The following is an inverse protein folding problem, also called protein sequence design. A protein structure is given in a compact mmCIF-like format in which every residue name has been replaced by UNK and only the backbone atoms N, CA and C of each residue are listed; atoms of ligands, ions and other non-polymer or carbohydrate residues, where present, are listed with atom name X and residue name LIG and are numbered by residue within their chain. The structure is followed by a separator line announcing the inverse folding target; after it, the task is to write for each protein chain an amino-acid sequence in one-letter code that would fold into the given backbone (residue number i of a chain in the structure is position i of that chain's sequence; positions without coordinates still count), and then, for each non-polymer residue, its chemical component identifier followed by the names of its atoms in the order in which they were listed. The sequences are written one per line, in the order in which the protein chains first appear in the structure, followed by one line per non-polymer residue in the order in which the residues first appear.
data_IF_693609589497
#
_entry.id   IF_693609589497
#
_cell.length_a   1.000
_cell.length_b   1.000
_cell.length_c   1.000
_cell.angle_alpha   90.00
_cell.angle_beta   90.00
_cell.angle_gamma   90.00
#
_symmetry.space_group_name_H-M   'P 1'
#
loop_
_entity.id
_entity.type
_entity.pdbx_description
1 polymer ?
#
# COMPACT_ATOMS: atom_id res chain seq x y z
N UNK A 1 -42.17 8.37 69.19
CA UNK A 1 -41.59 8.47 68.56
C UNK A 1 -40.89 6.81 67.56
N UNK A 2 -40.77 6.79 66.80
CA UNK A 2 -40.90 7.28 65.38
C UNK A 2 -41.55 6.60 64.40
N UNK A 3 -41.80 7.26 62.92
CA UNK A 3 -43.16 6.51 61.97
C UNK A 3 -42.41 5.94 60.89
N UNK A 4 -43.86 4.84 60.38
CA UNK A 4 -43.11 3.68 59.50
C UNK A 4 -43.72 5.01 57.74
N UNK A 5 -42.60 5.10 57.09
CA UNK A 5 -42.39 5.36 55.81
C UNK A 5 -43.71 4.75 54.76
N UNK A 6 -44.48 5.61 54.70
CA UNK A 6 -45.64 4.89 53.73
C UNK A 6 -44.97 5.36 52.18
N UNK A 7 -44.61 4.26 51.61
CA UNK A 7 -44.14 4.90 49.98
C UNK A 7 -45.27 4.56 49.58
N UNK A 8 -45.80 5.74 48.92
CA UNK A 8 -46.90 5.88 47.85
C UNK A 8 -46.74 5.72 46.75
N UNK A 9 -47.72 5.31 45.78
CA UNK A 9 -47.82 5.12 43.97
C UNK A 9 -47.55 6.33 43.73
N UNK A 10 -48.19 7.40 43.91
CA UNK A 10 -47.32 8.90 43.43
C UNK A 10 -46.18 9.35 43.68
N UNK A 11 -45.66 8.27 44.13
CA UNK A 11 -44.12 8.49 44.16
C UNK A 11 -43.39 8.05 43.13
N UNK A 12 -43.89 6.82 42.99
CA UNK A 12 -43.37 6.17 41.80
C UNK A 12 -43.56 6.30 40.68
N UNK A 13 -44.66 7.54 40.06
CA UNK A 13 -44.93 7.36 38.94
C UNK A 13 -44.36 9.51 38.42
N UNK A 14 -43.51 10.05 39.60
CA UNK A 14 -43.26 10.95 39.46
C UNK A 14 -41.62 10.86 39.29
N UNK A 15 -41.04 9.58 39.80
CA UNK A 15 -39.72 9.03 39.79
C UNK A 15 -39.90 8.27 37.99
N UNK A 16 -40.63 7.99 37.55
CA UNK A 16 -40.38 7.49 36.01
C UNK A 16 -40.51 8.35 35.01
N UNK A 17 -40.79 9.70 35.89
CA UNK A 17 -41.06 10.86 34.40
C UNK A 17 -39.60 11.26 34.41
N UNK A 18 -38.88 11.28 35.07
CA UNK A 18 -37.16 12.14 35.95
C UNK A 18 -36.15 10.78 34.51
N UNK A 19 -36.44 9.79 35.11
CA UNK A 19 -35.62 8.86 33.93
C UNK A 19 -35.54 8.64 32.25
N UNK A 20 -36.81 9.32 31.79
CA UNK A 20 -37.27 9.36 30.78
C UNK A 20 -36.66 10.50 29.86
N UNK A 21 -36.42 11.50 30.47
CA UNK A 21 -35.73 13.04 29.96
C UNK A 21 -34.21 12.96 29.95
N UNK A 22 -33.26 12.21 30.99
CA UNK A 22 -32.29 11.57 30.99
C UNK A 22 -31.68 10.67 29.57
N UNK A 23 -32.95 9.94 29.23
CA UNK A 23 -32.54 8.92 28.19
C UNK A 23 -32.78 9.51 27.02
N UNK A 24 -33.30 10.44 26.89
CA UNK A 24 -33.86 11.24 25.30
C UNK A 24 -32.60 12.24 24.57
N UNK A 25 -31.84 12.49 26.22
CA UNK A 25 -30.61 13.48 25.67
C UNK A 25 -29.50 13.23 24.57
N UNK A 26 -29.71 13.68 23.32
CA UNK A 26 -28.89 13.43 22.14
C UNK A 26 -27.53 13.55 22.81
N UNK A 27 -26.98 11.94 22.70
CA UNK A 27 -25.24 12.20 23.18
C UNK A 27 -24.91 12.89 22.36
N UNK A 28 -23.96 13.73 22.25
CA UNK A 28 -23.37 14.23 21.32
C UNK A 28 -22.24 13.15 20.65
N UNK A 29 -22.55 12.45 19.73
CA UNK A 29 -21.74 12.42 19.08
C UNK A 29 -20.75 12.36 18.17
N UNK A 30 -20.02 12.59 19.26
CA UNK A 30 -18.39 13.71 18.73
C UNK A 30 -17.92 12.85 17.29
N UNK A 31 -18.49 13.65 16.35
CA UNK A 31 -17.62 13.43 15.04
C UNK A 31 -16.32 13.92 15.00
N UNK A 32 -15.79 12.70 15.43
CA UNK A 32 -14.35 12.39 15.21
C UNK A 32 -13.80 12.87 13.90
N UNK A 33 -13.37 14.06 14.11
CA UNK A 33 -12.89 14.31 12.49
C UNK A 33 -11.64 12.88 12.17
N UNK A 34 -12.02 12.05 11.59
CA UNK A 34 -11.32 11.01 11.21
C UNK A 34 -10.30 11.69 10.59
N UNK A 35 -8.87 11.36 10.88
CA UNK A 35 -7.67 12.10 9.90
C UNK A 35 -7.66 11.38 8.71
N UNK A 36 -7.48 11.71 7.36
CA UNK A 36 -7.34 10.87 6.09
C UNK A 36 -6.25 9.32 6.88
N UNK A 37 -6.24 8.80 5.84
CA UNK A 37 -5.02 7.80 5.41
C UNK A 37 -4.37 7.96 4.52
N UNK A 38 -3.13 8.48 5.00
CA UNK A 38 -2.29 8.98 4.02
C UNK A 38 -1.41 7.53 3.66
N UNK A 39 -1.23 7.76 2.26
CA UNK A 39 -0.48 6.11 1.11
C UNK A 39 0.33 7.16 0.71
N UNK A 40 1.92 6.61 0.61
CA UNK A 40 3.21 7.18 0.07
C UNK A 40 3.52 6.42 -1.29
N UNK A 41 3.28 7.23 -2.17
CA UNK A 41 3.95 6.20 -3.51
C UNK A 41 5.24 7.24 -4.06
N UNK A 42 6.10 6.96 -3.66
CA UNK A 42 7.62 7.11 -4.22
C UNK A 42 7.10 6.60 -5.49
N UNK A 43 7.40 6.96 -6.89
CA UNK A 43 6.79 6.86 -8.43
C UNK A 43 8.49 7.05 -9.02
N UNK A 44 8.99 6.88 -10.09
CA UNK A 44 10.02 7.18 -10.79
C UNK A 44 8.82 7.99 -12.12
N UNK A 45 8.62 9.29 -12.08
CA UNK A 45 7.94 9.92 -12.46
C UNK A 45 8.35 10.51 -13.77
N UNK A 46 9.40 10.83 -13.89
CA UNK A 46 10.62 11.18 -14.32
C UNK A 46 11.87 10.04 -14.84
N UNK A 47 12.71 10.25 -15.81
CA UNK A 47 14.17 8.94 -16.18
C UNK A 47 13.55 7.75 -16.95
N UNK A 48 14.36 7.30 -16.48
CA UNK A 48 13.99 5.89 -18.05
C UNK A 48 13.02 4.90 -18.07
N UNK A 49 12.05 4.93 -16.67
CA UNK A 49 10.48 4.60 -16.33
C UNK A 49 9.66 5.46 -15.77
N UNK A 50 10.10 6.92 -16.39
CA UNK A 50 9.04 8.01 -16.19
C UNK A 50 7.41 7.59 -17.23
N UNK A 51 7.36 6.59 -17.93
CA UNK A 51 6.06 6.09 -19.24
C UNK A 51 5.47 5.82 -17.87
N UNK A 52 6.34 4.52 -17.27
CA UNK A 52 5.46 3.63 -16.37
C UNK A 52 5.10 4.40 -15.07
N UNK A 53 5.85 4.83 -14.46
CA UNK A 53 5.34 5.73 -13.00
C UNK A 53 4.06 6.70 -13.66
N UNK A 54 4.33 7.17 -14.64
CA UNK A 54 2.97 8.05 -15.08
C UNK A 54 1.55 7.33 -14.97
N UNK A 55 1.93 5.92 -15.33
CA UNK A 55 0.47 5.31 -15.71
C UNK A 55 0.72 4.56 -13.93
N UNK A 56 1.05 4.10 -12.87
CA UNK A 56 1.44 4.20 -12.02
C UNK A 56 0.44 5.12 -10.95
N UNK A 57 0.78 6.44 -11.52
CA UNK A 57 0.14 7.45 -10.94
C UNK A 57 -1.06 7.95 -11.01
N UNK A 58 -1.39 7.76 -12.48
CA UNK A 58 -3.09 7.56 -12.99
C UNK A 58 -3.51 6.80 -12.27
N UNK A 59 -3.24 5.25 -12.23
CA UNK A 59 -3.69 4.32 -11.64
C UNK A 59 -4.23 4.44 -10.14
N UNK A 60 -3.16 4.70 -9.36
CA UNK A 60 -3.60 5.49 -7.95
C UNK A 60 -4.42 6.37 -7.57
N UNK A 61 -4.63 7.63 -8.19
CA UNK A 61 -5.16 8.34 -8.16
C UNK A 61 -6.58 8.37 -8.74
N UNK A 62 -6.83 7.43 -9.69
CA UNK A 62 -7.99 7.03 -10.25
C UNK A 62 -8.53 5.64 -8.72
N UNK A 63 -7.75 5.16 -8.25
CA UNK A 63 -8.05 4.35 -6.84
C UNK A 63 -8.81 5.05 -5.72
N UNK A 64 -7.74 5.76 -5.38
CA UNK A 64 -8.02 7.16 -4.12
C UNK A 64 -9.34 7.95 -4.63
N UNK A 65 -9.66 8.37 -5.84
CA UNK A 65 -10.83 8.97 -5.97
C UNK A 65 -12.09 8.13 -6.15
N UNK A 66 -12.02 7.20 -6.57
CA UNK A 66 -13.65 6.27 -6.55
C UNK A 66 -13.58 5.88 -5.17
N UNK A 67 -12.35 5.64 -3.88
CA UNK A 67 -12.84 5.19 -3.14
C UNK A 67 -13.48 5.91 -2.25
N UNK A 68 -13.02 7.37 -2.34
CA UNK A 68 -13.27 8.76 -1.59
C UNK A 68 -14.96 8.46 -2.52
N UNK A 69 -14.57 8.82 -3.27
CA UNK A 69 -16.23 9.05 -3.74
C UNK A 69 -17.44 7.94 -3.44
N UNK A 70 -16.81 6.59 -2.52
CA UNK A 70 -17.63 6.04 -2.09
C UNK A 70 -18.02 5.96 -0.66
N UNK A 71 -17.25 7.05 0.41
CA UNK A 71 -17.51 7.21 1.45
C UNK A 71 -16.06 7.04 2.35
N UNK A 72 -14.86 7.00 1.17
CA UNK A 72 -13.53 6.78 1.79
C UNK A 72 -13.65 5.20 2.40
N UNK A 73 -12.49 4.68 3.09
CA UNK A 73 -11.90 3.38 3.92
C UNK A 73 -12.43 3.17 5.06
N UNK A 74 -12.85 2.71 5.60
CA UNK A 74 -13.45 2.58 7.13
C UNK A 74 -13.39 4.02 7.10
N UNK A 75 -14.56 4.51 6.57
CA UNK A 75 -15.41 5.63 6.83
C UNK A 75 -14.25 7.24 6.97
N UNK A 76 -12.61 6.79 6.32
CA UNK A 76 -11.67 7.86 6.53
C UNK A 76 -11.40 8.03 5.05
N UNK A 77 -11.25 9.16 4.82
CA UNK A 77 -10.56 9.66 3.28
C UNK A 77 -9.26 9.32 3.02
N UNK A 78 -8.75 8.92 1.98
CA UNK A 78 -7.22 8.38 1.74
C UNK A 78 -7.13 9.45 0.93
N UNK A 79 -5.81 9.84 1.25
CA UNK A 79 -4.71 10.76 0.60
C UNK A 79 -3.28 10.48 0.25
N UNK A 80 -3.31 10.55 -1.39
CA UNK A 80 -2.16 10.19 -1.66
C UNK A 80 -1.09 10.56 -1.46
N UNK A 81 0.08 10.46 -1.17
CA UNK A 81 1.26 11.30 -1.72
C UNK A 81 2.07 10.67 -2.27
N UNK A 82 2.51 11.52 -3.44
CA UNK A 82 2.81 10.88 -4.64
C UNK A 82 3.84 12.03 -5.11
N UNK A 83 5.64 11.54 -4.93
CA UNK A 83 6.60 12.00 -5.25
C UNK A 83 7.49 11.45 -5.77
N UNK A 84 8.08 12.23 -7.20
CA UNK A 84 9.10 11.75 -8.44
C UNK A 84 10.24 11.26 -7.51
N UNK A 85 10.89 10.11 -7.60
CA UNK A 85 12.18 9.51 -7.60
C UNK A 85 13.33 10.16 -8.47
N UNK A 86 12.92 10.35 -10.16
CA UNK A 86 14.10 10.40 -11.00
C UNK A 86 14.24 9.00 -11.09
N UNK A 87 14.08 7.87 -11.28
CA UNK A 87 14.30 6.57 -10.94
C UNK A 87 15.71 6.29 -10.10
N UNK A 88 16.04 6.90 -9.64
CA UNK A 88 17.24 7.02 -8.34
C UNK A 88 16.69 6.05 -7.20
N UNK A 89 17.46 5.18 -6.85
CA UNK A 89 17.50 4.70 -5.39
C UNK A 89 17.74 5.62 -3.91
N UNK A 90 18.85 6.78 -4.30
CA UNK A 90 18.77 7.44 -3.44
C UNK A 90 17.64 8.51 -3.29
N UNK A 91 17.24 9.11 -4.71
CA UNK A 91 15.92 9.83 -4.09
C UNK A 91 14.94 9.46 -3.61
N UNK A 92 14.70 8.26 -3.83
CA UNK A 92 13.86 7.46 -3.58
C UNK A 92 13.71 7.15 -2.16
N UNK A 93 14.87 6.68 -1.68
CA UNK A 93 15.01 6.84 0.39
C UNK A 93 14.92 7.72 0.73
N UNK A 94 15.37 8.81 0.11
CA UNK A 94 15.18 10.33 0.82
C UNK A 94 14.04 10.86 1.09
N UNK A 95 12.83 10.44 -0.24
CA UNK A 95 11.52 10.86 -0.21
C UNK A 95 10.57 10.21 0.69
N UNK A 96 10.82 8.73 0.55
CA UNK A 96 10.21 7.88 1.80
C UNK A 96 10.24 8.41 3.11
N UNK A 97 11.47 8.49 3.42
CA UNK A 97 11.89 9.31 4.70
C UNK A 97 10.90 10.64 4.88
N UNK A 98 11.23 11.58 4.16
CA UNK A 98 10.48 12.84 4.59
C UNK A 98 8.77 12.61 4.45
N UNK A 99 8.23 11.50 3.89
CA UNK A 99 7.14 11.01 3.76
C UNK A 99 6.45 10.35 5.41
N UNK A 100 7.65 9.92 5.75
CA UNK A 100 7.53 9.22 7.00
C UNK A 100 7.60 10.37 8.19
N UNK A 101 8.69 10.77 8.03
CA UNK A 101 8.90 11.81 8.92
C UNK A 101 8.15 13.43 9.18
N UNK A 102 7.99 13.72 7.82
CA UNK A 102 7.16 15.31 7.72
C UNK A 102 5.54 14.83 7.53
N UNK A 103 5.28 13.86 6.77
CA UNK A 103 3.50 13.55 6.61
C UNK A 103 3.04 12.77 7.67
N UNK A 104 3.99 11.91 8.11
CA UNK A 104 3.17 10.71 9.39
C UNK A 104 2.91 9.75 8.44
N UNK A 105 3.83 8.85 7.02
CA UNK A 105 2.96 7.94 5.96
C UNK A 105 3.62 7.31 6.76
N UNK A 106 2.89 5.74 7.32
CA UNK A 106 3.40 4.44 7.52
C UNK A 106 2.94 3.60 6.66
N UNK A 107 2.60 3.50 5.54
CA UNK A 107 1.93 3.01 4.47
C UNK A 107 2.11 3.44 2.79
N UNK A 108 3.35 2.45 2.63
CA UNK A 108 3.75 2.42 0.91
C UNK A 108 3.59 1.62 -0.06
N UNK A 109 2.74 2.11 -1.05
CA UNK A 109 2.76 1.66 -2.31
C UNK A 109 3.48 1.80 -3.56
N UNK A 110 3.74 1.02 -4.80
CA UNK A 110 4.31 1.73 -5.25
C UNK A 110 5.90 1.53 -5.74
N UNK A 111 6.90 2.12 -5.86
CA UNK A 111 8.00 2.29 -6.28
C UNK A 111 7.77 1.46 -7.29
N UNK A 112 8.75 2.52 -8.66
CA UNK A 112 8.63 1.66 -9.70
C UNK A 112 10.19 0.61 -10.45
N UNK A 113 11.05 0.99 -9.63
CA UNK A 113 12.35 0.40 -10.01
C UNK A 113 12.79 -0.85 -9.37
N UNK A 114 13.18 -1.57 -9.33
CA UNK A 114 13.57 -2.77 -7.81
C UNK A 114 14.68 -2.07 -7.14
N UNK A 115 15.63 -1.54 -8.21
CA UNK A 115 16.83 -0.91 -7.24
C UNK A 115 16.12 0.23 -6.29
N UNK A 116 15.45 0.70 -6.42
CA UNK A 116 14.63 1.69 -5.94
C UNK A 116 13.82 1.16 -4.20
N UNK A 117 13.07 -0.06 -4.77
CA UNK A 117 12.71 -1.45 -3.88
C UNK A 117 13.87 -1.82 -2.71
N UNK A 118 14.90 -2.23 -3.35
CA UNK A 118 15.97 -2.20 -2.48
C UNK A 118 16.45 -1.98 -1.42
N UNK A 119 16.73 -0.54 -1.89
CA UNK A 119 17.03 0.77 -0.98
C UNK A 119 16.27 0.99 0.13
N UNK A 120 15.13 0.95 -0.07
CA UNK A 120 13.84 1.48 0.85
C UNK A 120 13.35 0.43 1.54
N UNK A 121 13.69 -1.29 1.02
CA UNK A 121 13.05 -2.12 2.45
C UNK A 121 13.77 -2.55 3.13
N UNK A 122 15.37 -2.77 3.86
CA UNK A 122 15.75 -2.14 4.89
C UNK A 122 15.31 -1.24 5.69
N UNK A 123 15.40 -0.20 5.06
CA UNK A 123 14.60 1.22 6.05
C UNK A 123 13.26 0.88 6.64
N UNK A 124 11.99 0.35 6.08
CA UNK A 124 11.03 -0.04 6.80
C UNK A 124 10.84 -0.68 8.25
N UNK A 125 11.77 -1.28 8.94
CA UNK A 125 11.54 -1.34 10.27
C UNK A 125 11.86 -0.01 11.10
N UNK A 126 13.12 0.87 10.71
CA UNK A 126 13.43 1.44 11.46
C UNK A 126 12.01 2.67 11.30
N UNK A 127 11.33 2.51 10.25
CA UNK A 127 10.43 3.84 10.13
C UNK A 127 9.21 3.07 10.59
N UNK A 128 8.69 1.91 10.75
CA UNK A 128 7.41 1.06 11.50
C UNK A 128 6.73 1.29 10.51
N UNK A 129 7.04 1.56 8.87
CA UNK A 129 6.62 1.43 7.78
C UNK A 129 6.27 0.09 7.18
N UNK A 130 4.55 -0.16 6.62
CA UNK A 130 4.13 -1.44 5.49
C UNK A 130 4.74 -0.70 4.38
N UNK A 131 5.33 -1.47 3.63
CA UNK A 131 5.21 -1.58 2.35
C UNK A 131 4.74 -2.77 1.21
N UNK A 132 3.58 -2.16 0.57
CA UNK A 132 3.01 -3.49 -0.44
C UNK A 132 3.62 -2.93 -1.76
N UNK A 133 4.30 -4.08 -2.47
CA UNK A 133 4.81 -3.67 -3.95
C UNK A 133 3.82 -3.68 -4.78
N UNK A 134 4.02 -2.90 -5.77
CA UNK A 134 2.87 -3.08 -7.28
C UNK A 134 3.34 -3.10 -9.01
N UNK A 135 4.96 -3.09 -8.45
CA UNK A 135 5.34 -2.95 -9.89
C UNK A 135 6.91 -4.10 -10.04
N UNK A 136 8.32 -3.54 -8.95
CA UNK A 136 9.00 -4.06 -9.06
C UNK A 136 9.28 -5.76 -8.76
N UNK A 137 10.28 -6.32 -9.89
CA UNK A 137 10.06 -7.48 -9.49
C UNK A 137 11.43 -8.44 -9.27
N UNK A 138 12.20 -8.03 -8.58
CA UNK A 138 13.48 -8.48 -8.01
C UNK A 138 13.16 -9.53 -7.19
N UNK A 139 13.95 -11.01 -7.23
CA UNK A 139 13.45 -11.95 -6.18
C UNK A 139 14.12 -11.60 -4.96
N UNK A 140 15.23 -11.00 -4.73
CA UNK A 140 15.76 -10.90 -3.49
C UNK A 140 15.20 -10.12 -2.59
N UNK A 141 14.11 -9.60 -2.80
CA UNK A 141 13.01 -8.75 -1.85
C UNK A 141 12.22 -9.69 -1.31
N UNK A 142 12.00 -10.98 -1.60
CA UNK A 142 11.65 -11.84 -0.93
C UNK A 142 12.26 -13.15 -0.50
N UNK A 143 13.49 -12.65 -0.43
CA UNK A 143 14.77 -14.03 -0.63
C UNK A 143 15.45 -13.15 0.40
N UNK A 144 17.01 -13.16 0.10
CA UNK A 144 17.89 -12.39 1.10
C UNK A 144 17.44 -10.90 1.60
N UNK A 145 16.88 -10.39 1.22
CA UNK A 145 16.57 -8.99 1.23
C UNK A 145 15.18 -8.84 2.07
N UNK A 146 14.71 -9.72 2.67
CA UNK A 146 13.17 -9.80 3.33
C UNK A 146 13.35 -9.12 4.29
N UNK A 147 11.77 -9.14 4.73
CA UNK A 147 11.84 -7.46 5.94
C UNK A 147 9.82 -8.22 6.38
N UNK A 148 9.94 -8.25 7.73
CA UNK A 148 8.39 -9.21 7.89
C UNK A 148 7.70 -7.91 7.55
N UNK A 149 7.85 -6.47 7.34
CA UNK A 149 6.89 -5.15 6.59
C UNK A 149 6.86 -5.16 5.34
N UNK A 150 7.35 -5.91 4.56
CA UNK A 150 7.30 -5.88 2.94
C UNK A 150 6.71 -7.10 2.22
N UNK A 151 5.43 -6.62 1.76
CA UNK A 151 4.21 -7.34 0.80
C UNK A 151 4.49 -7.30 -0.67
N UNK A 152 4.21 -7.89 -1.47
CA UNK A 152 4.28 -7.41 -2.65
C UNK A 152 3.02 -8.50 -3.51
N UNK A 153 2.22 -7.66 -4.34
CA UNK A 153 0.90 -8.20 -5.19
C UNK A 153 1.44 -9.10 -6.67
N UNK A 154 2.79 -8.17 -7.14
CA UNK A 154 3.05 -8.15 -8.32
C UNK A 154 3.85 -9.93 -8.35
N UNK A 155 4.39 -10.35 -9.33
CA UNK A 155 5.05 -11.61 -9.54
C UNK A 155 6.83 -11.04 -9.87
N UNK A 156 7.41 -12.12 -9.39
CA UNK A 156 8.83 -12.06 -8.95
C UNK A 156 9.60 -12.49 -10.36
N UNK A 157 10.64 -11.96 -10.78
CA UNK A 157 11.46 -12.02 -12.10
C UNK A 157 11.81 -13.41 -12.10
N UNK A 158 12.02 -14.61 -10.75
CA UNK A 158 12.23 -15.85 -10.99
C UNK A 158 10.94 -16.32 -11.56
N UNK A 159 9.17 -16.16 -10.69
CA UNK A 159 8.71 -16.45 -11.10
C UNK A 159 8.18 -16.56 -12.61
N UNK A 160 8.48 -15.30 -13.06
CA UNK A 160 8.43 -15.35 -14.79
C UNK A 160 9.32 -16.13 -15.59
N UNK A 161 10.47 -16.04 -15.03
CA UNK A 161 11.40 -17.09 -15.49
C UNK A 161 11.28 -18.51 -15.22
N UNK A 162 10.35 -18.92 -14.36
CA UNK A 162 9.62 -20.25 -14.49
C UNK A 162 9.07 -20.82 -15.37
N UNK A 163 8.18 -19.70 -15.55
CA UNK A 163 6.94 -19.63 -16.27
C UNK A 163 6.76 -19.90 -17.89
N UNK A 164 8.16 -18.96 -18.11
CA UNK A 164 8.93 -18.63 -19.62
C UNK A 164 9.65 -20.16 -19.80
N UNK A 165 10.72 -20.64 -18.36
CA UNK A 165 10.84 -22.01 -18.62
C UNK A 165 10.13 -23.62 -18.80
N UNK A 166 8.77 -23.10 -18.19
CA UNK A 166 7.53 -23.98 -18.26
C UNK A 166 7.12 -23.96 -19.87
N UNK A 167 6.58 -22.63 -20.50
CA UNK A 167 6.59 -23.00 -22.12
C UNK A 167 7.27 -23.28 -22.81
N UNK A 168 8.48 -22.69 -22.80
CA UNK A 168 9.35 -22.78 -23.83
C UNK A 168 10.25 -24.42 -23.46
N UNK A 169 10.22 -24.79 -22.55
CA UNK A 169 10.92 -25.90 -21.90
C UNK A 169 9.65 -27.33 -22.99
N UNK A 170 8.58 -26.80 -22.50
CA UNK A 170 7.17 -27.83 -23.49
C UNK A 170 7.47 -27.27 -25.15
N UNK A 171 8.54 -26.42 -25.63
CA UNK A 171 8.14 -26.29 -26.75
C UNK A 171 9.57 -26.69 -27.46
N UNK A 172 10.11 -27.73 -27.07
CA UNK A 172 10.98 -28.19 -28.11
C UNK A 172 10.59 -28.36 -29.40
N UNK A 173 11.35 -27.51 -30.51
CA UNK A 173 11.25 -26.70 -31.78
C UNK A 173 10.58 -25.75 -32.55
N UNK A 174 10.43 -24.59 -31.47
CA UNK A 174 10.12 -23.54 -32.52
C UNK A 174 11.09 -22.32 -31.84
N UNK A 175 11.68 -21.81 -33.37
CA UNK A 175 12.28 -20.72 -32.57
C UNK A 175 11.99 -19.75 -32.84
N UNK A 176 11.70 -18.83 -31.72
CA UNK A 176 10.82 -18.04 -31.71
C UNK A 176 11.44 -16.55 -31.53
N UNK A 177 11.12 -16.25 -33.10
CA UNK A 177 11.73 -14.82 -33.58
C UNK A 177 12.10 -13.93 -32.57
N UNK A 178 13.53 -13.73 -32.26
CA UNK A 178 13.90 -12.83 -31.76
C UNK A 178 13.37 -11.22 -31.42
N UNK A 179 12.44 -11.27 -31.12
CA UNK A 179 11.65 -9.41 -30.70
C UNK A 179 13.17 -8.56 -30.16
N UNK A 180 13.58 -7.96 -30.90
CA UNK A 180 14.41 -7.11 -30.79
C UNK A 180 13.88 -5.86 -30.25
N UNK A 181 13.20 -5.61 -29.33
CA UNK A 181 12.56 -4.90 -28.56
C UNK A 181 13.19 -4.46 -27.44
N UNK A 182 13.64 -4.59 -26.62
CA UNK A 182 14.50 -4.97 -25.62
C UNK A 182 15.93 -4.43 -25.79
N UNK A 183 16.74 -3.24 -26.23
CA UNK A 183 17.88 -2.79 -25.94
C UNK A 183 18.96 -3.15 -26.69
N UNK A 184 19.52 -2.38 -27.93
CA UNK A 184 20.56 -2.40 -28.70
C UNK A 184 21.91 -2.80 -27.86
N UNK A 185 22.29 -4.28 -27.65
CA UNK A 185 23.43 -4.08 -26.92
C UNK A 185 23.55 -5.15 -25.74
N UNK A 186 22.40 -5.85 -25.57
CA UNK A 186 22.68 -6.84 -24.12
C UNK A 186 21.89 -7.88 -24.68
N UNK A 187 22.41 -8.31 -25.50
CA UNK A 187 22.70 -10.11 -25.88
C UNK A 187 22.71 -10.79 -24.37
N UNK A 188 22.12 -10.92 -23.40
CA UNK A 188 21.75 -11.91 -22.58
C UNK A 188 21.20 -12.93 -23.55
N UNK A 189 22.00 -13.91 -23.59
CA UNK A 189 21.93 -15.35 -24.21
C UNK A 189 21.38 -16.06 -23.03
N UNK A 190 20.29 -16.25 -22.32
CA UNK A 190 19.81 -17.11 -21.75
C UNK A 190 20.30 -18.72 -22.86
N UNK A 191 21.48 -19.04 -21.85
CA UNK A 191 21.55 -20.67 -23.12
C UNK A 191 21.47 -21.41 -21.45
N UNK A 192 20.36 -21.81 -22.17
CA UNK A 192 19.86 -23.27 -21.06
C UNK A 192 20.78 -23.96 -21.39
N UNK A 193 21.77 -24.26 -20.91
CA UNK A 193 22.69 -25.63 -20.71
C UNK A 193 22.02 -26.23 -19.65
N UNK A 194 21.65 -27.33 -19.88
CA UNK A 194 20.83 -28.81 -19.37
C UNK A 194 22.41 -29.23 -18.94
N UNK A 195 21.73 -29.67 -16.88
CA UNK A 195 22.76 -30.50 -16.12
C UNK A 195 22.25 -31.89 -17.05
N UNK A 196 23.35 -32.42 -17.56
CA UNK A 196 23.33 -33.98 -17.32
C UNK A 196 24.33 -34.36 -16.41
#
# INVERSE_FOLDING_TARGET
MTERVGITRRAMTRSAMAGIVLAAAPWPRRAVATEPIKIGMPLALTGPLGSVGQQLKRGGELWAKTQNGNGGLIGRQIQLLIEDTGGNPADAVRKAQEMVERDGCNIFTGITLSSEALAVVPKLEEWKAIFVSSDNGDGRLTAESFVPNFFRSNISAPMARGRCRYFCGNRSGRTFMRSAWIMPGAAIACRCSSPR
#
